data_IF_943930239271
#
_entry.id   IF_943930239271
#
_cell.length_a   1.000
_cell.length_b   1.000
_cell.length_c   1.000
_cell.angle_alpha   90.00
_cell.angle_beta   90.00
_cell.angle_gamma   90.00
#
_symmetry.space_group_name_H-M   'P 1'
#
loop_
_entity.id
_entity.type
_entity.pdbx_description
1 polymer ?
#
# COMPACT_ATOMS: atom_id res chain seq x y z
N UNK A 1 42.94 -27.64 14.70
CA UNK A 1 42.39 -26.23 13.81
C UNK A 1 41.60 -26.79 12.75
N UNK A 2 41.55 -28.16 12.62
CA UNK A 2 40.20 -27.94 11.29
C UNK A 2 38.90 -27.40 11.43
N UNK A 3 38.45 -27.51 12.95
CA UNK A 3 37.00 -27.28 13.33
C UNK A 3 36.86 -25.95 13.46
N UNK A 4 38.16 -25.12 13.52
CA UNK A 4 37.82 -23.36 13.41
C UNK A 4 37.19 -22.98 12.69
N UNK A 5 37.86 -23.17 11.05
CA UNK A 5 37.59 -22.94 10.13
C UNK A 5 35.99 -22.74 9.69
N UNK A 6 35.34 -24.28 9.95
CA UNK A 6 34.25 -24.18 9.79
C UNK A 6 32.89 -23.38 10.22
N UNK A 7 33.04 -22.98 11.90
CA UNK A 7 32.32 -21.93 12.45
C UNK A 7 32.42 -20.64 11.96
N UNK A 8 33.75 -20.48 11.16
CA UNK A 8 33.59 -18.71 10.51
C UNK A 8 32.74 -18.54 9.11
N UNK A 9 32.90 -19.84 8.40
CA UNK A 9 31.89 -20.01 7.51
C UNK A 9 30.05 -19.69 7.53
N UNK A 10 29.80 -20.04 8.93
CA UNK A 10 28.37 -19.91 9.16
C UNK A 10 27.93 -18.44 9.40
N UNK A 11 29.29 -17.74 10.04
CA UNK A 11 28.66 -16.43 10.67
C UNK A 11 28.98 -15.28 9.68
N UNK A 12 28.73 -15.67 8.35
CA UNK A 12 29.28 -14.79 6.88
C UNK A 12 27.24 -14.74 6.06
N UNK A 13 26.68 -15.25 6.40
CA UNK A 13 25.10 -15.19 6.01
C UNK A 13 24.38 -14.62 6.44
N UNK A 14 24.31 -14.18 7.55
CA UNK A 14 22.82 -12.84 7.84
C UNK A 14 23.32 -11.85 7.67
N UNK A 15 23.56 -11.52 6.09
CA UNK A 15 23.31 -10.72 5.36
C UNK A 15 21.91 -10.13 5.19
N UNK A 16 21.35 -9.15 5.98
CA UNK A 16 19.68 -9.10 6.24
C UNK A 16 19.53 -8.07 4.48
N UNK A 17 19.18 -8.72 3.77
CA UNK A 17 18.78 -7.99 2.62
C UNK A 17 18.27 -7.14 2.48
N UNK A 18 18.43 -6.19 2.62
CA UNK A 18 17.61 -4.93 2.26
C UNK A 18 18.14 -4.74 0.55
N UNK A 19 16.27 -5.45 0.08
CA UNK A 19 16.11 -5.58 -1.29
C UNK A 19 15.43 -3.80 -1.56
N UNK A 20 16.36 -3.61 -2.67
CA UNK A 20 15.75 -2.31 -3.12
C UNK A 20 15.87 -2.47 -5.05
N UNK A 21 14.49 -1.95 -4.94
CA UNK A 21 13.95 -1.93 -6.79
C UNK A 21 14.02 -1.18 -7.47
N UNK A 22 14.14 -0.73 -8.68
CA UNK A 22 14.28 0.42 -9.64
C UNK A 22 12.70 0.40 -10.22
N UNK A 23 12.09 1.08 -9.84
CA UNK A 23 10.26 1.11 -10.86
C UNK A 23 10.50 2.44 -11.64
N UNK A 24 9.45 2.39 -12.37
CA UNK A 24 9.22 2.91 -13.60
C UNK A 24 10.38 3.74 -13.91
N UNK A 25 11.46 3.58 -14.16
CA UNK A 25 12.32 4.38 -14.02
C UNK A 25 13.20 5.21 -13.67
N UNK A 26 12.74 5.87 -12.21
CA UNK A 26 12.36 6.93 -11.98
C UNK A 26 13.18 6.91 -10.28
N UNK A 27 12.53 5.87 -9.74
CA UNK A 27 12.46 5.85 -8.59
C UNK A 27 13.38 4.70 -7.91
N UNK A 28 14.15 3.94 -7.54
CA UNK A 28 14.80 3.87 -6.08
C UNK A 28 13.37 2.95 -5.27
N UNK A 29 12.86 1.93 -4.93
CA UNK A 29 12.00 1.34 -3.68
C UNK A 29 12.58 0.31 -2.80
N UNK A 30 12.51 0.73 -1.43
CA UNK A 30 13.35 0.19 -0.65
C UNK A 30 12.32 -0.17 0.87
N UNK A 31 11.83 -1.56 1.16
CA UNK A 31 11.03 -1.63 2.22
C UNK A 31 11.72 -1.64 2.94
N UNK A 32 11.57 -0.14 4.23
CA UNK A 32 12.60 -0.49 5.80
C UNK A 32 11.60 -1.45 6.62
N UNK A 33 10.08 -1.49 6.40
CA UNK A 33 9.45 -2.58 7.26
C UNK A 33 7.86 -2.47 7.09
N UNK A 34 7.78 -3.89 7.52
CA UNK A 34 6.36 -4.59 7.29
C UNK A 34 6.03 -4.80 8.77
N UNK A 35 4.60 -4.08 9.20
CA UNK A 35 4.15 -4.47 10.53
C UNK A 35 3.05 -4.71 10.33
N UNK A 36 1.99 -5.32 11.63
CA UNK A 36 0.72 -5.42 11.73
C UNK A 36 0.38 -4.49 12.62
N UNK A 37 -0.28 -3.73 12.87
CA UNK A 37 -0.82 -2.67 13.62
C UNK A 37 -2.04 -3.27 14.61
N UNK A 38 -2.36 -3.12 16.15
CA UNK A 38 -3.24 -3.58 16.49
C UNK A 38 -4.47 -2.72 16.88
N UNK A 39 -4.29 -1.55 16.46
CA UNK A 39 -5.35 -0.27 16.46
C UNK A 39 -6.70 -0.34 15.10
N UNK A 40 -8.04 -0.52 15.67
CA UNK A 40 -9.30 -0.60 15.16
C UNK A 40 -9.27 0.61 14.10
N UNK A 41 -9.65 0.42 12.94
CA UNK A 41 -9.74 1.07 11.64
C UNK A 41 -10.57 2.27 11.56
N UNK A 42 -11.35 2.65 13.02
CA UNK A 42 -12.37 4.05 13.62
C UNK A 42 -11.50 5.26 13.47
N UNK A 43 -10.83 5.25 11.51
CA UNK A 43 -10.77 6.96 11.23
C UNK A 43 -12.80 7.20 10.82
N UNK A 44 -12.90 7.84 12.27
CA UNK A 44 -14.23 8.75 12.19
C UNK A 44 -13.65 10.18 11.96
N UNK A 45 -13.57 9.99 10.68
CA UNK A 45 -13.66 11.81 10.49
C UNK A 45 -15.24 11.96 9.94
N UNK A 46 -15.56 13.29 10.71
CA UNK A 46 -16.84 13.76 10.65
C UNK A 46 -17.68 13.63 9.39
N UNK A 47 -18.54 12.26 9.36
CA UNK A 47 -19.50 12.44 8.03
C UNK A 47 -18.87 10.97 6.95
N UNK A 48 -17.71 10.48 7.54
CA UNK A 48 -18.00 9.25 6.74
C UNK A 48 -16.99 8.07 7.20
N UNK A 49 -17.80 6.67 7.01
CA UNK A 49 -17.26 5.55 7.34
C UNK A 49 -16.27 4.77 6.00
N UNK A 50 -15.07 4.29 6.25
CA UNK A 50 -14.28 3.37 6.09
C UNK A 50 -14.44 2.19 6.41
N UNK A 51 -15.27 1.57 5.16
CA UNK A 51 -15.74 -0.12 5.42
C UNK A 51 -14.87 -0.84 5.27
N UNK A 52 -14.34 -1.28 6.51
CA UNK A 52 -13.48 -2.84 6.62
C UNK A 52 -13.65 -3.65 7.36
N UNK A 53 -13.26 -5.07 6.47
CA UNK A 53 -14.38 -5.85 6.73
C UNK A 53 -14.03 -6.03 8.77
N UNK A 54 -14.45 -6.94 9.27
CA UNK A 54 -14.28 -7.75 10.52
C UNK A 54 -13.45 -8.62 10.67
N UNK A 55 -13.13 -9.11 9.97
CA UNK A 55 -11.91 -10.00 9.64
C UNK A 55 -10.86 -9.73 9.20
N UNK A 56 -10.63 -8.28 8.97
CA UNK A 56 -9.38 -7.66 8.14
C UNK A 56 -8.39 -7.46 9.59
N UNK A 57 -6.62 -7.33 9.47
CA UNK A 57 -5.55 -6.72 9.90
C UNK A 57 -5.34 -5.65 9.42
N UNK A 58 -5.01 -4.61 10.12
CA UNK A 58 -4.08 -3.19 9.38
C UNK A 58 -2.61 -3.74 9.63
N UNK A 59 -2.27 -3.80 7.96
CA UNK A 59 -0.64 -4.03 8.07
C UNK A 59 -0.29 -2.90 7.19
N UNK A 60 0.98 -2.33 7.82
CA UNK A 60 1.42 -1.22 7.57
C UNK A 60 2.82 -1.12 6.73
N UNK A 61 3.15 -1.39 5.75
CA UNK A 61 4.60 -0.72 5.00
C UNK A 61 5.11 0.43 5.02
N UNK A 62 6.12 0.47 6.01
CA UNK A 62 7.06 1.76 5.50
C UNK A 62 7.66 1.65 4.57
N UNK A 63 8.04 2.26 3.59
CA UNK A 63 8.90 2.35 2.39
C UNK A 63 9.49 3.77 2.16
N UNK A 64 10.77 3.37 1.73
CA UNK A 64 11.93 4.38 1.47
C UNK A 64 11.39 4.71 -0.27
N UNK A 65 11.41 5.80 -1.08
CA UNK A 65 11.33 5.72 -2.32
C UNK A 65 12.72 7.11 -2.45
N UNK A 66 13.34 6.76 -3.55
CA UNK A 66 14.52 7.86 -3.94
C UNK A 66 14.60 8.03 -5.38
N UNK A 67 14.53 9.55 -6.15
CA UNK A 67 15.38 9.22 -7.42
C UNK A 67 16.45 9.38 -7.67
N UNK A 68 16.37 8.50 -8.53
CA UNK A 68 17.44 7.82 -9.89
C UNK A 68 18.09 8.94 -9.95
N UNK A 69 17.49 10.34 -10.31
CA UNK A 69 17.92 11.51 -11.26
C UNK A 69 18.30 12.60 -10.19
N UNK A 70 18.26 11.87 -8.32
CA UNK A 70 18.35 12.55 -7.67
C UNK A 70 17.78 14.37 -7.67
N UNK A 71 16.96 14.19 -8.93
CA UNK A 71 15.84 15.40 -8.87
C UNK A 71 14.16 14.99 -8.62
N UNK A 72 13.39 16.27 -8.44
CA UNK A 72 12.46 15.96 -7.61
C UNK A 72 11.61 15.04 -8.88
N UNK A 73 11.06 13.91 -8.68
CA UNK A 73 10.32 13.29 -9.36
C UNK A 73 8.88 12.69 -9.14
N UNK A 74 7.77 12.73 -10.18
CA UNK A 74 6.22 12.94 -9.66
C UNK A 74 6.23 10.72 -9.08
N UNK A 75 6.04 10.58 -8.33
CA UNK A 75 5.86 9.60 -7.77
C UNK A 75 4.37 9.31 -7.95
N UNK A 76 3.60 7.91 -8.25
CA UNK A 76 2.48 7.43 -7.88
C UNK A 76 2.45 6.43 -7.06
N UNK A 77 1.89 6.60 -5.81
CA UNK A 77 1.38 5.74 -5.15
C UNK A 77 0.35 4.62 -5.36
N UNK A 78 -0.52 4.73 -6.36
CA UNK A 78 -1.44 3.97 -6.35
C UNK A 78 -0.86 2.77 -7.71
N UNK A 79 0.25 2.71 -8.25
CA UNK A 79 0.78 1.74 -8.43
C UNK A 79 1.12 0.58 -7.41
N UNK A 80 1.20 0.92 -6.08
CA UNK A 80 1.76 -0.24 -5.31
C UNK A 80 0.91 -0.94 -4.62
N UNK A 81 0.58 -2.18 -4.80
CA UNK A 81 -0.58 -3.19 -4.41
C UNK A 81 0.27 -4.54 -3.40
N UNK A 82 -0.66 -4.99 -3.05
CA UNK A 82 -0.23 -6.18 -1.91
C UNK A 82 -0.37 -7.70 -2.70
N UNK A 83 -0.16 -8.54 -3.25
CA UNK A 83 -1.14 -9.58 -3.66
C UNK A 83 -0.95 -10.77 -2.64
N UNK A 84 -1.90 -11.83 -2.56
CA UNK A 84 -2.50 -12.88 -2.21
C UNK A 84 -2.49 -14.10 -2.68
N UNK A 85 -1.15 -14.85 -2.73
CA UNK A 85 -1.67 -15.60 -4.02
C UNK A 85 -2.33 -16.89 -3.98
N UNK A 86 -2.45 -17.56 -2.08
CA UNK A 86 -3.32 -18.28 -1.90
C UNK A 86 -4.56 -18.20 -2.01
N UNK A 87 -5.25 -16.83 -1.36
CA UNK A 87 -6.76 -16.99 -2.30
C UNK A 87 -6.97 -16.00 -2.99
N UNK A 88 -6.03 -15.81 -4.05
CA UNK A 88 -6.39 -15.03 -5.20
C UNK A 88 -7.05 -13.65 -4.88
N UNK A 89 -6.08 -12.54 -3.97
CA UNK A 89 -6.60 -11.32 -3.54
C UNK A 89 -5.42 -10.77 -3.98
N UNK A 90 -5.78 -9.28 -4.69
CA UNK A 90 -4.85 -8.15 -5.11
C UNK A 90 -5.83 -7.06 -4.11
N UNK A 91 -4.87 -6.16 -3.06
CA UNK A 91 -5.20 -5.43 -1.83
C UNK A 91 -4.54 -4.29 -2.51
N UNK A 92 -5.45 -3.22 -2.60
CA UNK A 92 -5.13 -1.71 -2.54
C UNK A 92 -4.79 -1.04 -1.54
N UNK A 93 -4.07 -0.13 -0.83
CA UNK A 93 -3.64 0.65 0.19
C UNK A 93 -4.60 1.39 0.49
N UNK A 94 -5.45 1.41 1.52
CA UNK A 94 -6.38 2.57 1.66
C UNK A 94 -6.47 3.49 2.69
N UNK A 95 -5.19 3.40 3.30
CA UNK A 95 -4.45 4.69 4.02
C UNK A 95 -2.92 4.74 3.53
N UNK A 96 -2.39 6.17 4.19
CA UNK A 96 -0.94 6.43 3.78
C UNK A 96 -0.48 8.07 3.54
N UNK A 97 0.42 7.89 3.54
CA UNK A 97 0.68 9.77 3.83
C UNK A 97 0.37 10.48 2.67
N UNK A 98 0.10 9.88 2.18
CA UNK A 98 -0.78 10.87 0.68
C UNK A 98 -2.15 11.29 1.07
N UNK A 99 -2.28 12.44 0.20
CA UNK A 99 -4.10 12.74 0.18
C UNK A 99 -4.57 11.89 -0.56
N UNK A 100 -5.73 11.55 0.43
CA UNK A 100 -7.21 10.36 -0.65
C UNK A 100 -7.60 11.06 -1.27
N UNK A 101 -7.88 10.41 -2.64
CA UNK A 101 -8.71 10.77 -3.74
C UNK A 101 -9.67 10.09 -3.83
N UNK A 102 -11.21 10.07 -4.25
CA UNK A 102 -12.03 9.56 -5.05
C UNK A 102 -12.13 10.01 -6.22
N UNK A 103 -12.69 9.03 -7.28
CA UNK A 103 -12.95 8.87 -8.63
C UNK A 103 -13.96 9.70 -9.13
N UNK A 104 -14.89 10.36 -8.04
CA UNK A 104 -16.27 10.85 -8.52
C UNK A 104 -16.58 11.93 -7.38
N UNK A 105 -16.87 13.03 -7.61
CA UNK A 105 -17.03 13.86 -6.24
C UNK A 105 -18.15 13.54 -5.69
N UNK A 106 -18.71 13.51 -4.95
CA UNK A 106 -20.27 13.19 -4.23
C UNK A 106 -21.07 14.31 -3.88
N UNK A 107 -22.18 14.06 -4.71
CA UNK A 107 -23.54 15.01 -4.78
C UNK A 107 -24.01 15.39 -3.45
N UNK A 108 -22.69 15.59 -2.35
CA UNK A 108 -23.75 16.20 -1.38
C UNK A 108 -22.65 17.71 -0.63
N UNK A 109 -24.10 18.93 0.10
CA UNK A 109 -23.42 19.53 -0.07
C UNK A 109 -22.47 20.34 1.19
N UNK A 110 -22.29 19.38 2.29
CA UNK A 110 -21.60 19.00 3.25
C UNK A 110 -20.01 19.25 3.17
N UNK A 111 -19.27 20.53 3.82
CA UNK A 111 -17.61 20.31 3.32
C UNK A 111 -16.51 19.17 3.99
N UNK A 112 -16.00 18.69 3.10
CA UNK A 112 -15.63 17.46 3.22
C UNK A 112 -14.21 17.29 3.93
N UNK A 113 -13.60 16.86 5.18
CA UNK A 113 -12.89 16.64 5.57
C UNK A 113 -11.99 15.51 5.58
N UNK A 114 -11.50 14.73 4.58
CA UNK A 114 -10.85 13.77 4.57
C UNK A 114 -10.40 13.05 3.19
N UNK A 115 -10.93 13.46 1.79
CA UNK A 115 -10.89 13.42 0.65
C UNK A 115 -10.68 14.33 -0.19
N UNK A 116 -10.00 14.21 -1.27
CA UNK A 116 -10.01 15.55 -2.55
C UNK A 116 -10.98 15.01 -3.65
N UNK A 117 -11.32 15.42 -4.50
CA UNK A 117 -11.53 15.13 -6.05
C UNK A 117 -10.93 15.80 -6.55
N UNK A 118 -10.01 14.95 -7.65
CA UNK A 118 -9.39 14.93 -8.87
C UNK A 118 -9.14 14.48 -9.82
N UNK A 119 -10.16 14.76 -10.92
CA UNK A 119 -10.09 13.74 -12.15
C UNK A 119 -8.86 14.09 -12.74
N UNK A 120 -7.87 15.04 -12.90
CA UNK A 120 -6.95 15.28 -13.56
C UNK A 120 -5.73 13.77 -13.12
N UNK A 121 -5.88 13.00 -11.40
CA UNK A 121 -5.50 12.08 -11.35
C UNK A 121 -5.87 10.73 -11.48
N UNK A 122 -5.19 10.16 -12.34
CA UNK A 122 -5.60 8.79 -13.19
C UNK A 122 -5.77 7.82 -11.58
N UNK A 123 -6.41 6.50 -11.73
CA UNK A 123 -6.49 5.47 -10.79
C UNK A 123 -5.62 4.28 -11.20
N UNK A 124 -4.60 4.52 -11.47
CA UNK A 124 -3.16 3.53 -12.45
C UNK A 124 -3.34 2.12 -11.04
N UNK A 125 -3.97 2.01 -10.09
CA UNK A 125 -4.43 1.03 -9.94
C UNK A 125 -4.74 0.06 -10.69
N UNK A 126 -5.71 0.07 -11.53
CA UNK A 126 -6.30 -0.81 -12.61
C UNK A 126 -5.75 -1.00 -13.54
N UNK A 127 -4.33 -0.36 -13.95
CA UNK A 127 -3.72 -0.68 -14.71
C UNK A 127 -3.05 -2.07 -14.98
N UNK A 128 -3.00 -2.18 -13.54
CA UNK A 128 -1.98 -3.69 -12.78
C UNK A 128 -3.15 -4.65 -12.48
N UNK A 129 -3.75 -4.69 -13.14
CA UNK A 129 -5.09 -6.23 -12.80
C UNK A 129 -4.23 -7.55 -13.60
N UNK A 130 -4.29 -8.23 -12.38
CA UNK A 130 -3.48 -9.62 -12.59
C UNK A 130 -4.76 -10.56 -12.75
N UNK A 131 -5.18 -11.46 -13.47
CA UNK A 131 -6.10 -12.79 -14.46
C UNK A 131 -6.03 -13.61 -13.58
N UNK A 132 -7.37 -13.61 -12.81
CA UNK A 132 -8.07 -14.57 -11.87
C UNK A 132 -7.92 -13.83 -10.41
N UNK A 133 -7.23 -13.04 -10.21
CA UNK A 133 -7.25 -12.16 -8.66
C UNK A 133 -8.21 -11.32 -8.79
N UNK A 134 -9.12 -11.03 -7.29
CA UNK A 134 -10.22 -10.07 -7.19
C UNK A 134 -9.09 -8.86 -6.01
N UNK A 135 -9.55 -8.22 -6.86
CA UNK A 135 -9.12 -6.43 -6.13
C UNK A 135 -10.05 -6.43 -5.26
N UNK A 136 -9.65 -5.79 -4.02
CA UNK A 136 -9.94 -5.68 -2.94
C UNK A 136 -10.01 -4.24 -2.49
N UNK A 137 -10.76 -3.64 -2.15
CA UNK A 137 -11.31 -2.13 -2.74
C UNK A 137 -11.57 -1.50 -1.33
N UNK A 138 -11.02 -0.76 -0.32
CA UNK A 138 -11.50 -0.25 0.31
C UNK A 138 -12.23 0.99 0.16
N UNK A 139 -13.50 1.44 0.27
CA UNK A 139 -14.56 2.19 -0.32
C UNK A 139 -14.98 3.41 0.88
N UNK A 140 -14.75 4.74 0.69
CA UNK A 140 -15.52 5.24 1.41
C UNK A 140 -17.22 5.65 0.92
N UNK A 141 -18.33 5.44 2.70
CA UNK A 141 -19.16 4.87 2.35
C UNK A 141 -20.08 7.07 2.26
N UNK A 142 -20.36 7.59 0.84
CA UNK A 142 -20.87 8.68 1.70
C UNK A 142 -22.39 8.46 1.83
N UNK A 143 -23.33 7.54 1.52
CA UNK A 143 -24.81 7.17 1.83
C UNK A 143 -24.56 6.66 3.37
N UNK A 144 -25.91 6.07 3.65
CA UNK A 144 -26.33 5.89 5.02
C UNK A 144 -25.68 4.23 4.71
N UNK A 145 -25.84 3.36 5.58
CA UNK A 145 -25.95 1.56 5.50
C UNK A 145 -26.97 0.98 4.52
N UNK A 146 -28.10 1.79 5.04
CA UNK A 146 -29.48 1.52 4.05
C UNK A 146 -29.58 1.54 2.21
N UNK A 147 -28.75 3.06 2.07
CA UNK A 147 -28.21 3.41 0.85
C UNK A 147 -27.03 3.57 0.42
N UNK A 148 -25.99 2.92 0.57
CA UNK A 148 -24.02 3.06 0.52
C UNK A 148 -24.46 4.05 -0.75
N UNK A 149 -23.58 4.89 -0.78
CA UNK A 149 -22.95 5.32 -2.13
C UNK A 149 -21.50 5.50 -1.61
N UNK A 150 -21.01 4.24 -1.86
CA UNK A 150 -19.60 3.66 -1.83
C UNK A 150 -18.47 3.99 -3.07
N UNK A 151 -17.30 4.85 -2.77
CA UNK A 151 -16.55 5.10 -3.94
C UNK A 151 -15.05 4.23 -3.48
N UNK A 152 -14.02 3.80 -3.80
CA UNK A 152 -12.75 3.27 -3.91
C UNK A 152 -12.12 4.47 -3.41
N UNK A 153 -11.61 4.27 -2.75
CA UNK A 153 -10.28 5.35 -2.37
C UNK A 153 -8.81 5.28 -2.83
N UNK A 154 -8.03 6.01 -3.92
CA UNK A 154 -6.72 6.26 -3.86
C UNK A 154 -6.13 7.45 -3.65
N UNK A 155 -4.92 7.60 -4.09
CA UNK A 155 -4.21 8.61 -3.64
C UNK A 155 -3.87 9.73 -4.83
N UNK A 156 -3.53 10.79 -4.24
CA UNK A 156 -3.07 12.41 -5.21
C UNK A 156 -1.24 11.21 -5.26
N UNK A 157 -0.73 11.82 -6.60
CA UNK A 157 0.66 11.53 -6.95
C UNK A 157 1.36 13.09 -5.78
N UNK A 158 2.96 12.81 -5.87
CA UNK A 158 3.62 14.11 -5.19
C UNK A 158 5.07 14.04 -5.31
N UNK A 159 5.46 15.04 -5.92
CA UNK A 159 7.04 15.03 -6.45
C UNK A 159 7.79 14.91 -5.73
N UNK A 160 8.84 14.51 -5.44
CA UNK A 160 9.93 14.40 -4.21
C UNK A 160 11.44 13.92 -4.72
N UNK A 161 12.30 14.53 -4.20
CA UNK A 161 13.64 13.43 -4.59
C UNK A 161 13.79 12.42 -3.79
N UNK A 162 13.48 12.56 -2.64
CA UNK A 162 13.65 11.18 -1.42
C UNK A 162 12.68 11.57 -0.63
N UNK A 163 11.81 9.98 -0.25
CA UNK A 163 10.84 10.30 1.21
C UNK A 163 10.67 8.92 1.44
N UNK A 164 10.48 9.11 3.19
CA UNK A 164 9.80 7.62 3.45
C UNK A 164 8.81 7.75 4.05
N UNK A 165 7.76 7.34 3.63
CA UNK A 165 5.87 7.16 3.72
C UNK A 165 5.88 5.98 4.14
N UNK A 166 4.44 5.85 4.74
CA UNK A 166 3.83 4.82 5.10
C UNK A 166 2.55 4.85 4.28
N UNK A 167 2.54 3.31 3.81
CA UNK A 167 1.00 2.60 2.97
C UNK A 167 0.51 1.57 4.11
N UNK A 168 -0.94 1.20 4.37
CA UNK A 168 -1.60 0.76 5.16
C UNK A 168 -2.62 0.05 4.45
N UNK A 169 -2.39 -1.37 4.51
CA UNK A 169 -3.61 -2.13 3.75
C UNK A 169 -4.15 -3.23 4.79
N UNK A 170 -5.70 -3.60 4.16
CA UNK A 170 -6.41 -4.16 5.12
C UNK A 170 -6.39 -5.73 4.25
N UNK A 171 -5.97 -6.60 5.23
CA UNK A 171 -5.82 -7.75 4.83
C UNK A 171 -6.26 -8.76 5.85
N UNK A 172 -6.92 -9.98 5.06
CA UNK A 172 -7.68 -11.43 6.20
C UNK A 172 -7.11 -11.71 7.45
N UNK A 173 -7.37 -11.54 8.38
CA UNK A 173 -6.62 -11.70 9.96
C UNK A 173 -5.75 -12.96 9.66
N UNK A 174 -6.61 -14.62 8.90
CA UNK A 174 -5.78 -15.48 8.87
C UNK A 174 -4.64 -15.85 8.20
N UNK A 175 -4.08 -14.60 7.21
CA UNK A 175 -3.32 -13.96 6.02
C UNK A 175 -1.66 -13.83 6.93
N UNK A 176 -0.80 -14.55 6.91
CA UNK A 176 0.19 -13.79 7.70
C UNK A 176 1.60 -13.65 6.77
N UNK A 177 1.34 -14.37 5.57
CA UNK A 177 2.56 -13.69 4.42
C UNK A 177 1.51 -13.04 2.95
N UNK A 178 2.61 -12.81 2.06
CA UNK A 178 2.29 -11.98 0.48
C UNK A 178 3.46 -11.54 0.05
N UNK A 179 3.21 -10.72 -1.12
CA UNK A 179 4.01 -10.54 -1.99
C UNK A 179 3.70 -8.63 -2.10
N UNK A 180 4.27 -7.49 -2.16
CA UNK A 180 4.51 -6.58 -2.38
C UNK A 180 5.00 -5.59 -3.85
N UNK A 181 4.37 -5.57 -4.65
CA UNK A 181 4.42 -5.05 -6.14
C UNK A 181 4.19 -3.22 -6.09
N UNK A 182 5.44 -2.69 -7.10
CA UNK A 182 4.79 -1.59 -7.57
C UNK A 182 4.78 -1.70 -9.44
N UNK A 183 3.83 -1.45 -10.28
CA UNK A 183 3.04 -2.17 -11.37
C UNK A 183 3.70 -3.46 -11.15
N UNK A 184 4.17 -3.84 -12.63
CA UNK A 184 4.49 -4.97 -13.11
C UNK A 184 5.79 -5.65 -12.17
N UNK A 185 6.49 -4.67 -11.02
CA UNK A 185 7.72 -5.07 -10.53
C UNK A 185 7.16 -5.83 -8.71
N UNK A 186 7.77 -6.92 -8.84
CA UNK A 186 7.70 -7.63 -7.58
C UNK A 186 8.70 -6.41 -6.58
N UNK A 187 8.12 -6.27 -5.48
CA UNK A 187 9.90 -5.41 -4.71
C UNK A 187 9.71 -6.50 -3.76
N UNK A 188 9.03 -7.48 -2.48
CA UNK A 188 9.52 -8.20 -1.90
C UNK A 188 8.55 -9.20 -1.77
N UNK A 189 8.56 -10.21 -1.34
CA UNK A 189 7.71 -11.07 -0.54
C UNK A 189 8.01 -11.22 0.67
N UNK A 190 7.02 -10.84 1.79
CA UNK A 190 6.74 -10.70 3.51
C UNK A 190 5.98 -11.85 3.71
N UNK A 191 6.58 -12.30 5.23
CA UNK A 191 6.18 -12.55 6.50
C UNK A 191 5.85 -11.59 7.38
N UNK A 192 4.64 -12.03 8.00
CA UNK A 192 3.99 -11.15 9.49
C UNK A 192 4.88 -12.07 10.65
N UNK A 193 5.58 -11.29 11.57
CA UNK A 193 5.46 -12.10 12.84
C UNK A 193 4.06 -12.36 13.81
#
# INVERSE_FOLDING_TARGET
MKNLISFLILLSSTFGYCQTSTVDNTFQLEIKKVDQRSRLFQMHFKGYYIRIPKDSKKIQFKIKATSLTNQKETFNPNNIYVVLRDKKLRLRPFDGDFIQLVDAKPDDKTPYYGYQYRPEVPDTFKNYEMKGFKDIEICINYGTERKPHAKPIYFNTRQFKKEIFNLYFAMPKDQTSGEIYYGNIKLMEFELD
#
